data_IF_111763310237
#
_entry.id   IF_111763310237
#
_cell.length_a   1.000
_cell.length_b   1.000
_cell.length_c   1.000
_cell.angle_alpha   90.00
_cell.angle_beta   90.00
_cell.angle_gamma   90.00
#
_symmetry.space_group_name_H-M   'P 1'
#
loop_
_entity.id
_entity.type
_entity.pdbx_description
1 polymer ?
#
# COMPACT_ATOMS: atom_id res chain seq x y z
N UNK A 1 -16.04 -7.58 0.29
CA UNK A 1 -14.34 -8.47 0.86
C UNK A 1 -13.94 -7.29 1.87
N UNK A 2 -13.96 -7.37 3.45
CA UNK A 2 -14.08 -6.78 4.29
C UNK A 2 -12.57 -5.92 4.36
N UNK A 3 -12.34 -5.11 3.85
CA UNK A 3 -11.12 -4.11 4.45
C UNK A 3 -10.97 -4.13 5.68
N UNK A 4 -10.13 -4.97 6.70
CA UNK A 4 -9.86 -4.41 7.93
C UNK A 4 -9.87 -3.13 7.93
N UNK A 5 -10.44 -2.00 9.17
CA UNK A 5 -10.59 -0.68 9.02
C UNK A 5 -9.01 -0.80 9.96
N UNK A 6 -8.06 -0.79 9.11
CA UNK A 6 -6.27 -0.58 9.96
C UNK A 6 -6.57 0.92 10.61
N UNK A 7 -5.92 1.16 11.60
CA UNK A 7 -5.86 1.60 13.08
C UNK A 7 -5.24 3.22 12.36
N UNK A 8 -5.69 4.33 12.95
CA UNK A 8 -4.92 5.75 12.70
C UNK A 8 -3.11 5.73 13.00
N UNK A 9 -2.86 4.50 13.74
CA UNK A 9 -1.47 3.94 14.01
C UNK A 9 -0.48 3.55 13.13
N UNK A 10 -1.46 2.90 12.05
CA UNK A 10 -0.73 2.27 11.16
C UNK A 10 -0.28 3.56 9.74
N UNK A 11 -1.20 4.22 9.92
CA UNK A 11 -1.09 5.74 8.96
C UNK A 11 -0.09 6.66 9.32
N UNK A 12 0.11 6.65 10.88
CA UNK A 12 1.43 7.13 11.52
C UNK A 12 2.56 6.29 11.16
N UNK A 13 2.54 4.82 11.03
CA UNK A 13 3.68 4.05 10.96
C UNK A 13 4.18 4.27 9.13
N UNK A 14 3.43 4.26 8.32
CA UNK A 14 3.51 4.77 6.93
C UNK A 14 3.95 5.60 6.50
N UNK A 15 4.14 6.82 7.46
CA UNK A 15 4.26 8.57 7.02
C UNK A 15 5.57 8.32 7.39
N UNK A 16 6.13 7.70 8.27
CA UNK A 16 7.77 7.45 8.08
C UNK A 16 8.42 6.67 6.75
N UNK A 17 8.38 5.51 6.87
CA UNK A 17 9.09 4.38 5.60
C UNK A 17 8.92 4.87 4.55
N UNK A 18 7.88 5.81 4.15
CA UNK A 18 7.77 6.41 2.55
C UNK A 18 9.28 7.52 2.59
N UNK A 19 9.49 8.24 3.66
CA UNK A 19 10.64 9.56 3.24
C UNK A 19 12.03 8.79 3.17
N UNK A 20 12.07 7.79 3.09
CA UNK A 20 13.73 6.75 3.77
C UNK A 20 13.72 5.68 2.91
N UNK A 21 12.57 4.87 2.29
CA UNK A 21 13.11 4.00 1.32
C UNK A 21 14.00 4.31 0.39
N UNK A 22 14.90 3.91 0.10
CA UNK A 22 15.88 3.65 -0.78
C UNK A 22 15.20 2.54 -1.88
N UNK A 23 14.40 2.01 -1.63
CA UNK A 23 14.19 0.51 -2.51
C UNK A 23 12.92 1.27 -3.30
N UNK A 24 12.55 1.18 -4.90
CA UNK A 24 11.78 1.80 -5.46
C UNK A 24 10.43 1.11 -5.17
N UNK A 25 10.51 -0.46 -5.28
CA UNK A 25 9.86 -1.27 -5.00
C UNK A 25 8.43 -0.88 -3.33
N UNK A 26 9.53 -0.86 -2.68
CA UNK A 26 9.25 -0.59 -1.44
C UNK A 26 8.27 0.81 -1.18
N UNK A 27 8.40 1.73 -1.81
CA UNK A 27 8.26 3.16 -2.41
C UNK A 27 6.29 2.88 -2.97
N UNK A 28 6.44 2.16 -3.83
CA UNK A 28 5.67 1.48 -4.54
C UNK A 28 4.28 0.95 -3.67
N UNK A 29 4.72 0.26 -2.83
CA UNK A 29 3.80 -0.81 -1.91
C UNK A 29 3.54 0.15 -1.14
N UNK A 30 4.35 1.01 -0.43
CA UNK A 30 3.85 2.16 0.02
C UNK A 30 2.68 3.23 -0.25
N UNK A 31 2.97 3.74 -1.47
CA UNK A 31 1.82 4.43 -2.27
C UNK A 31 0.66 4.06 -2.56
N UNK A 32 0.66 2.65 -2.60
CA UNK A 32 -0.62 1.76 -3.06
C UNK A 32 -1.11 1.62 -1.91
N UNK A 33 -0.12 1.31 -0.71
CA UNK A 33 -1.19 0.76 0.94
C UNK A 33 -1.79 2.35 0.64
N UNK A 34 -0.95 3.43 1.39
CA UNK A 34 -1.26 4.60 0.92
C UNK A 34 -2.74 5.58 0.61
N UNK A 35 -2.61 5.24 -0.42
CA UNK A 35 -3.90 5.15 -1.48
C UNK A 35 -5.17 4.94 -1.06
N UNK A 36 -5.07 3.55 -0.99
CA UNK A 36 -6.23 2.78 -0.54
C UNK A 36 -6.59 3.18 0.86
N UNK A 37 -5.77 3.66 1.80
CA UNK A 37 -6.30 4.17 3.39
C UNK A 37 -6.86 5.23 3.09
N UNK A 38 -6.58 6.27 2.15
CA UNK A 38 -7.45 7.19 2.07
C UNK A 38 -8.73 6.81 1.00
N UNK A 39 -8.82 5.90 0.97
CA UNK A 39 -10.22 5.50 0.38
C UNK A 39 -10.00 5.33 -1.32
N UNK A 40 -8.73 5.47 -1.70
CA UNK A 40 -9.18 5.65 -3.51
C UNK A 40 -9.47 4.52 -3.92
N UNK A 41 -10.29 4.31 -5.22
CA UNK A 41 -10.90 2.68 -5.67
C UNK A 41 -9.30 2.13 -6.02
N UNK A 42 -9.60 1.15 -6.81
CA UNK A 42 -8.22 0.17 -7.39
C UNK A 42 -8.14 0.54 -8.57
N UNK A 43 -9.17 1.38 -9.00
CA UNK A 43 -9.15 1.90 -10.56
C UNK A 43 -8.46 3.34 -10.70
N UNK A 44 -8.60 3.79 -9.78
CA UNK A 44 -8.02 5.34 -9.40
C UNK A 44 -6.68 5.12 -9.33
N UNK A 45 -5.94 4.49 -8.12
CA UNK A 45 -5.13 3.81 -7.96
C UNK A 45 -3.64 3.24 -9.27
N UNK A 46 -4.81 2.71 -9.84
CA UNK A 46 -3.83 1.80 -11.41
C UNK A 46 -4.00 2.79 -11.97
N UNK A 47 -4.79 3.72 -12.82
CA UNK A 47 -4.55 4.97 -13.34
C UNK A 47 -3.43 5.77 -13.22
N UNK A 48 -3.36 6.43 -11.66
CA UNK A 48 -2.48 7.16 -11.39
C UNK A 48 -0.76 6.69 -11.35
N UNK A 49 -0.79 5.05 -10.66
CA UNK A 49 0.61 4.65 -10.78
C UNK A 49 1.04 3.90 -12.38
N UNK A 50 0.32 3.72 -13.18
CA UNK A 50 0.26 2.94 -14.28
C UNK A 50 0.70 1.74 -14.24
N UNK A 51 -0.11 0.90 -13.22
CA UNK A 51 0.32 -0.42 -13.01
C UNK A 51 -0.82 -1.59 -12.53
N UNK A 52 -0.64 -2.57 -13.02
CA UNK A 52 -2.17 -3.47 -13.18
C UNK A 52 -2.86 -3.39 -12.11
N UNK A 53 -4.40 -3.94 -11.68
CA UNK A 53 -5.26 -3.58 -11.27
C UNK A 53 -4.72 -5.12 -9.89
N UNK A 54 -4.24 -6.37 -10.80
CA UNK A 54 -3.69 -7.56 -10.15
C UNK A 54 -2.72 -7.32 -8.77
N UNK A 55 -1.77 -5.77 -9.81
CA UNK A 55 -0.47 -5.79 -8.18
C UNK A 55 -1.24 -5.01 -7.14
N UNK A 56 -2.06 -4.03 -7.78
CA UNK A 56 -2.70 -3.08 -6.75
C UNK A 56 -3.42 -4.30 -5.59
N UNK A 57 -4.33 -5.22 -5.86
CA UNK A 57 -4.98 -5.88 -5.23
C UNK A 57 -4.12 -6.41 -4.23
N UNK A 58 -3.02 -7.27 -5.17
CA UNK A 58 -1.86 -8.26 -3.72
C UNK A 58 -1.21 -7.32 -2.95
N UNK A 59 -0.22 -6.29 -3.22
CA UNK A 59 -0.21 -5.47 -2.35
C UNK A 59 -1.11 -5.15 -1.40
N UNK A 60 -2.27 -4.98 -1.45
CA UNK A 60 -3.02 -4.18 -0.26
C UNK A 60 -3.47 -5.50 0.00
N UNK A 61 -3.81 -6.73 -0.77
CA UNK A 61 -4.38 -8.47 0.09
C UNK A 61 -2.92 -8.54 1.08
N UNK A 62 -1.45 -8.69 0.40
CA UNK A 62 -0.52 -8.49 1.54
C UNK A 62 0.21 -7.96 2.43
N UNK A 63 -0.87 -6.94 2.49
CA UNK A 63 -0.46 -5.73 3.68
C UNK A 63 -1.42 -6.09 4.71
N UNK A 64 -2.79 -6.44 4.28
CA UNK A 64 -4.03 -6.43 5.23
C UNK A 64 -3.54 -8.14 6.01
N UNK A 65 -3.20 -8.91 5.31
CA UNK A 65 -2.75 -10.23 6.01
C UNK A 65 -1.27 -9.96 6.77
N UNK A 66 -0.28 -9.27 6.70
CA UNK A 66 1.45 -9.55 6.75
C UNK A 66 1.76 -8.02 7.61
N UNK A 67 1.00 -7.19 7.24
CA UNK A 67 1.22 -5.97 7.66
C UNK A 67 2.59 -5.49 6.59
N UNK A 68 3.40 -4.54 7.39
CA UNK A 68 4.30 -3.78 7.02
C UNK A 68 5.59 -4.40 6.21
N UNK A 69 5.82 -6.07 7.24
CA UNK A 69 6.64 -7.16 6.65
C UNK A 69 6.66 -7.23 4.87
N UNK A 70 5.55 -6.94 4.70
CA UNK A 70 5.19 -6.96 3.07
C UNK A 70 5.59 -5.57 1.98
N UNK A 71 6.04 -4.85 2.60
CA UNK A 71 6.69 -3.47 1.63
C UNK A 71 8.06 -3.91 1.68
N UNK A 72 8.51 -4.79 1.84
CA UNK A 72 10.55 -5.79 1.91
C UNK A 72 10.15 -6.19 0.60
N UNK A 73 9.61 -7.31 0.00
CA UNK A 73 9.55 -8.65 -0.78
C UNK A 73 9.46 -7.91 -2.33
N UNK A 74 10.83 -8.61 -2.90
CA UNK A 74 11.36 -8.81 -3.94
C UNK A 74 10.89 -10.13 -4.45
#
# INVERSE_FOLDING_TARGET
MSLRSLSMEEGRRLQKPSRTAEDPVKLRHTIVVLMSMHGQSVKDITALMQVSDDYVRDVIHSFNERGFETLHRE
#
